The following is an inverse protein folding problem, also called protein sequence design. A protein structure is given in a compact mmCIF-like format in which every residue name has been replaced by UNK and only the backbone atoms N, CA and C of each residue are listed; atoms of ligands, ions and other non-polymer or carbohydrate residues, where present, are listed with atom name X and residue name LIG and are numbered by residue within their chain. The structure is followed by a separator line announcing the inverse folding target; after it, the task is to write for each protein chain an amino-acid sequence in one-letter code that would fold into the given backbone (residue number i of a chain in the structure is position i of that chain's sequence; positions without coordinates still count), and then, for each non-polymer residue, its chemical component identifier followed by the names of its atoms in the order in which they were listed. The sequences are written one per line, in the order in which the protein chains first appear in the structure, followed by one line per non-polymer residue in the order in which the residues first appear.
data_IF_682868206996
#
_entry.id   IF_682868206996
#
_cell.length_a   1.000
_cell.length_b   1.000
_cell.length_c   1.000
_cell.angle_alpha   90.00
_cell.angle_beta   90.00
_cell.angle_gamma   90.00
#
_symmetry.space_group_name_H-M   'P 1'
#
loop_
_entity.id
_entity.type
_entity.pdbx_description
1 polymer ?
#
# COMPACT_ATOMS: atom_id res chain seq x y z
N UNK A 1 45.85 10.93 20.37
CA UNK A 1 44.64 10.14 20.16
C UNK A 1 43.49 9.48 21.32
N UNK A 2 42.46 9.62 21.27
CA UNK A 2 41.61 9.22 22.21
C UNK A 2 41.06 7.96 21.87
N UNK A 3 41.63 6.93 23.29
CA UNK A 3 41.17 6.12 23.22
C UNK A 3 39.77 5.49 22.44
N UNK A 4 39.15 4.67 22.00
CA UNK A 4 38.32 4.03 21.31
C UNK A 4 37.68 2.84 21.92
N UNK A 5 36.85 3.02 22.35
CA UNK A 5 36.11 1.70 22.79
C UNK A 5 34.35 1.31 22.40
N UNK A 6 33.94 -0.08 22.06
CA UNK A 6 32.97 -0.52 21.64
C UNK A 6 32.35 -1.38 23.61
N UNK A 7 31.13 -0.54 23.58
CA UNK A 7 30.55 -0.69 25.31
C UNK A 7 29.40 -1.79 24.81
N UNK A 8 28.56 -2.91 25.01
CA UNK A 8 27.60 -3.45 25.08
C UNK A 8 26.88 -3.31 26.33
N UNK A 9 25.33 -2.44 25.65
CA UNK A 9 24.87 -1.79 26.54
C UNK A 9 23.65 -2.84 26.93
N UNK A 10 22.70 -3.07 27.75
CA UNK A 10 21.34 -3.80 27.31
C UNK A 10 20.44 -2.80 28.34
N UNK A 11 19.21 -2.45 27.91
CA UNK A 11 17.90 -1.89 28.27
C UNK A 11 16.73 -2.48 27.44
N UNK A 12 15.69 -2.37 28.98
CA UNK A 12 14.69 -2.73 28.34
C UNK A 12 13.58 -1.69 27.91
N UNK A 13 12.39 -1.83 26.70
CA UNK A 13 11.14 -1.22 26.14
C UNK A 13 10.31 -1.83 26.31
N UNK A 14 9.14 -1.32 27.24
CA UNK A 14 7.75 -2.06 27.32
C UNK A 14 8.35 -3.23 27.95
N UNK A 15 8.96 -3.77 28.47
CA UNK A 15 9.52 -5.26 28.98
C UNK A 15 10.12 -6.19 28.67
N UNK A 16 10.86 -5.52 27.30
CA UNK A 16 11.33 -6.49 26.16
C UNK A 16 12.86 -6.03 26.00
N UNK A 17 13.60 -6.81 27.08
CA UNK A 17 15.02 -6.67 27.14
C UNK A 17 15.56 -6.93 25.85
N UNK A 18 16.81 -6.29 25.69
CA UNK A 18 17.31 -6.18 24.35
C UNK A 18 19.14 -5.55 24.67
N UNK A 19 20.02 -5.51 23.66
CA UNK A 19 20.64 -5.33 23.71
C UNK A 19 21.19 -4.50 22.41
N UNK A 20 22.74 -3.55 22.77
CA UNK A 20 23.05 -2.33 21.60
C UNK A 20 24.68 -2.27 21.89
N UNK A 21 25.75 -2.37 21.14
CA UNK A 21 27.30 -2.46 21.19
C UNK A 21 27.49 -0.91 21.09
N UNK A 22 27.48 0.08 21.33
CA UNK A 22 27.90 1.91 21.15
C UNK A 22 29.22 1.62 21.49
N UNK A 23 29.61 2.51 20.54
CA UNK A 23 31.23 3.13 20.73
C UNK A 23 30.75 4.35 21.69
N UNK A 24 31.72 4.48 22.06
CA UNK A 24 32.44 5.67 23.00
C UNK A 24 33.81 5.96 23.10
N UNK A 25 34.09 7.25 23.04
CA UNK A 25 35.27 7.47 23.24
C UNK A 25 35.85 8.44 24.32
N UNK A 26 37.34 8.14 24.99
CA UNK A 26 38.08 8.96 26.30
C UNK A 26 37.89 10.51 25.61
N UNK A 27 37.30 11.73 26.29
CA UNK A 27 37.36 12.73 26.28
C UNK A 27 38.82 13.16 27.56
N UNK A 28 39.27 13.93 27.50
CA UNK A 28 40.72 14.32 28.43
C UNK A 28 39.87 14.56 30.03
N UNK A 29 40.66 14.27 30.88
CA UNK A 29 40.55 14.40 31.90
C UNK A 29 40.13 15.52 32.44
N UNK A 30 38.81 16.14 33.11
CA UNK A 30 38.56 17.69 32.99
C UNK A 30 37.90 17.92 34.53
N UNK A 31 37.23 16.63 35.45
CA UNK A 31 36.35 16.81 36.41
C UNK A 31 37.30 16.16 37.55
N UNK A 32 38.23 16.28 38.34
CA UNK A 32 38.46 16.04 39.56
C UNK A 32 39.56 14.54 38.77
N UNK A 33 39.97 14.13 37.61
CA UNK A 33 41.04 13.60 37.29
C UNK A 33 40.08 11.76 36.50
N UNK A 34 38.93 11.99 36.85
CA UNK A 34 37.72 11.36 36.67
C UNK A 34 38.27 11.08 34.97
N UNK A 35 38.42 9.47 34.33
CA UNK A 35 38.19 9.17 32.92
C UNK A 35 36.64 10.01 32.56
N UNK A 36 36.76 10.59 31.62
CA UNK A 36 35.22 10.54 30.83
C UNK A 36 35.08 10.24 29.65
N UNK A 37 33.85 9.56 29.08
CA UNK A 37 33.42 9.04 27.99
C UNK A 37 32.18 9.72 27.60
N UNK A 38 32.44 9.85 26.14
CA UNK A 38 31.43 10.07 25.31
C UNK A 38 30.78 9.25 24.51
N UNK A 39 29.43 8.84 24.41
CA UNK A 39 28.98 7.91 23.62
C UNK A 39 29.24 8.76 22.13
N UNK A 40 29.34 8.17 20.94
CA UNK A 40 30.40 8.83 19.67
C UNK A 40 28.30 8.44 18.66
N UNK A 41 28.42 7.20 18.49
CA UNK A 41 27.39 6.71 18.04
C UNK A 41 25.52 6.59 18.56
N UNK A 42 24.89 7.93 18.29
CA UNK A 42 23.45 7.23 19.01
C UNK A 42 22.92 5.62 18.54
N UNK A 43 22.23 5.30 19.94
CA UNK A 43 21.23 4.36 19.12
C UNK A 43 20.18 4.70 18.43
N UNK A 44 20.54 4.28 17.60
CA UNK A 44 19.16 4.23 16.23
C UNK A 44 19.13 3.01 15.75
N UNK A 45 17.82 2.84 15.59
CA UNK A 45 17.19 1.34 15.18
C UNK A 45 16.28 1.60 14.02
N UNK A 46 16.35 0.88 12.48
CA UNK A 46 15.75 1.07 11.46
C UNK A 46 14.82 0.08 11.99
N UNK A 47 13.11 1.02 11.76
CA UNK A 47 11.99 0.87 11.48
C UNK A 47 11.52 0.85 9.39
N UNK A 48 11.45 0.09 9.67
CA UNK A 48 10.57 -0.43 8.29
C UNK A 48 9.18 -0.47 8.31
N UNK A 49 8.11 0.87 8.00
CA UNK A 49 6.86 0.32 7.82
C UNK A 49 6.78 -0.19 5.78
N UNK A 50 6.02 -1.26 5.88
CA UNK A 50 5.23 -1.75 5.09
C UNK A 50 3.69 -1.13 4.56
N UNK A 51 3.38 -1.19 3.77
CA UNK A 51 2.01 -0.69 2.61
C UNK A 51 1.73 -1.45 1.75
N UNK A 52 0.33 -1.72 2.36
CA UNK A 52 -0.73 -2.02 0.27
C UNK A 52 -0.85 -1.08 -0.37
N UNK A 53 -0.87 0.43 -0.59
CA UNK A 53 -0.90 1.55 -0.98
C UNK A 53 0.37 2.39 -1.03
N UNK A 54 1.64 2.11 -1.32
CA UNK A 54 2.49 2.85 -1.25
C UNK A 54 2.20 4.27 -2.04
N UNK A 55 2.10 4.32 -2.33
CA UNK A 55 1.50 5.76 -3.57
C UNK A 55 0.69 6.90 -2.46
N UNK A 56 -0.03 6.27 -1.78
CA UNK A 56 -1.03 7.33 -0.62
C UNK A 56 -0.05 8.16 -0.44
N UNK A 57 1.51 8.11 0.17
CA UNK A 57 2.16 9.23 0.93
C UNK A 57 2.96 8.51 1.67
N UNK A 58 3.26 9.41 2.80
CA UNK A 58 4.19 8.74 4.35
C UNK A 58 3.16 8.64 5.01
N UNK A 59 3.62 7.68 5.85
CA UNK A 59 2.72 7.21 7.27
C UNK A 59 3.48 8.54 8.07
N UNK A 60 3.06 8.18 9.60
CA UNK A 60 3.30 9.58 10.79
C UNK A 60 3.61 8.62 12.10
N UNK A 61 4.51 9.40 12.23
CA UNK A 61 4.79 9.25 14.12
C UNK A 61 4.86 10.43 14.77
N UNK A 62 3.31 10.43 15.77
CA UNK A 62 3.22 11.87 16.34
C UNK A 62 3.07 12.89 15.01
N UNK A 63 3.94 13.84 15.06
CA UNK A 63 3.75 15.10 13.98
C UNK A 63 4.99 14.93 13.00
N UNK A 64 5.72 13.69 12.83
CA UNK A 64 7.01 13.63 12.04
C UNK A 64 6.43 12.59 11.08
N UNK A 65 6.77 12.85 9.75
CA UNK A 65 5.91 12.15 8.43
C UNK A 65 7.74 10.88 8.56
N UNK A 66 7.24 10.00 8.20
CA UNK A 66 7.51 8.70 7.85
C UNK A 66 7.92 7.89 6.75
N UNK A 67 8.53 7.41 5.94
CA UNK A 67 8.53 7.02 5.23
C UNK A 67 8.10 5.47 4.82
N UNK A 68 7.56 5.09 4.01
CA UNK A 68 6.72 3.71 4.04
C UNK A 68 6.99 2.82 2.28
N UNK A 69 7.23 1.60 3.03
CA UNK A 69 7.52 0.66 1.78
C UNK A 69 6.04 -0.10 1.49
N UNK A 70 6.43 -0.11 -0.26
CA UNK A 70 5.49 -1.54 -1.12
C UNK A 70 5.89 -2.59 -0.47
N UNK A 71 5.02 -3.68 -1.07
CA UNK A 71 5.54 -5.16 -0.43
C UNK A 71 7.20 -5.85 -0.77
N UNK A 72 7.46 -6.40 0.27
CA UNK A 72 8.76 -6.87 0.00
C UNK A 72 9.02 -7.80 -0.88
N UNK A 73 7.95 -9.05 -0.58
CA UNK A 73 7.58 -9.96 -1.77
C UNK A 73 7.42 -9.80 -2.99
N UNK A 74 7.11 -8.79 -3.78
CA UNK A 74 6.40 -7.95 -4.77
C UNK A 74 7.73 -7.36 -5.54
N UNK A 75 8.71 -7.37 -4.57
CA UNK A 75 10.19 -6.31 -5.08
C UNK A 75 9.82 -4.90 -5.10
N UNK A 76 9.21 -4.15 -4.24
CA UNK A 76 8.80 -3.09 -3.98
C UNK A 76 9.75 -2.17 -3.28
N UNK A 77 10.59 -0.81 -3.81
CA UNK A 77 11.30 -0.67 -2.90
C UNK A 77 11.29 -0.37 -1.34
N UNK A 78 12.47 -1.06 -0.59
CA UNK A 78 12.75 -0.94 0.61
C UNK A 78 13.18 0.73 1.30
N UNK A 79 12.93 1.27 2.30
CA UNK A 79 13.15 2.29 2.78
C UNK A 79 12.68 2.29 4.80
N UNK A 80 13.67 2.66 5.19
CA UNK A 80 14.25 2.49 6.60
C UNK A 80 14.23 4.19 7.01
N UNK A 81 13.32 4.10 8.64
CA UNK A 81 13.52 5.47 9.54
C UNK A 81 13.92 5.20 10.80
N UNK A 82 15.36 5.70 10.58
CA UNK A 82 16.26 5.25 12.20
C UNK A 82 15.46 5.85 12.94
N UNK A 83 15.24 5.53 14.66
CA UNK A 83 14.25 5.90 15.53
C UNK A 83 14.74 5.55 16.73
N UNK A 84 15.19 6.02 17.73
CA UNK A 84 15.52 5.86 19.28
C UNK A 84 15.06 4.22 19.59
N UNK A 85 15.04 3.88 20.95
CA UNK A 85 14.49 2.55 21.15
C UNK A 85 13.07 3.04 21.93
N UNK A 86 11.95 2.52 21.86
CA UNK A 86 10.68 3.06 22.38
C UNK A 86 9.54 2.36 21.61
N UNK A 87 8.55 3.14 22.31
CA UNK A 87 7.19 2.42 22.18
C UNK A 87 6.29 3.46 21.05
N UNK A 88 5.79 3.59 19.98
CA UNK A 88 5.19 4.29 18.96
C UNK A 88 4.11 3.93 18.20
N UNK A 89 2.98 4.80 18.04
CA UNK A 89 2.19 4.88 17.48
C UNK A 89 2.47 5.25 15.87
N UNK A 90 1.89 4.24 14.72
CA UNK A 90 2.11 4.54 13.65
C UNK A 90 1.33 4.97 12.88
N UNK A 91 0.84 5.99 12.35
CA UNK A 91 -0.81 6.84 11.58
C UNK A 91 -0.48 6.11 10.01
N UNK A 92 -1.47 5.42 9.84
CA UNK A 92 -1.78 5.74 8.28
C UNK A 92 -1.89 7.08 7.70
N UNK A 93 -1.79 7.40 6.40
CA UNK A 93 -1.92 8.51 5.31
C UNK A 93 -3.65 7.94 4.83
N UNK A 94 -5.01 8.34 5.67
CA UNK A 94 -6.19 8.31 5.41
C UNK A 94 -6.77 9.19 4.69
N UNK A 95 -7.86 8.63 3.51
CA UNK A 95 -8.24 9.66 3.35
C UNK A 95 -10.01 9.17 2.57
N UNK A 96 -11.08 10.23 2.27
CA UNK A 96 -12.09 9.30 2.25
C UNK A 96 -12.73 7.99 1.53
N UNK A 97 -11.79 7.15 0.32
CA UNK A 97 -11.81 6.20 0.06
C UNK A 97 -11.12 5.21 0.69
N UNK A 98 -10.06 4.97 1.26
CA UNK A 98 -9.01 4.06 2.08
C UNK A 98 -8.72 4.64 3.09
N UNK A 99 -8.66 3.71 4.44
CA UNK A 99 -8.14 3.70 5.75
C UNK A 99 -7.68 2.32 6.17
N UNK A 100 -6.84 2.86 6.98
CA UNK A 100 -5.67 1.78 7.62
C UNK A 100 -6.23 2.41 9.15
N UNK A 101 -5.86 1.22 9.96
CA UNK A 101 -5.96 1.07 11.67
C UNK A 101 -4.15 1.39 12.05
N UNK A 102 -4.05 2.25 12.79
CA UNK A 102 -2.91 2.91 13.62
C UNK A 102 -1.87 1.46 14.15
N UNK A 103 -0.75 1.56 13.71
CA UNK A 103 0.21 0.47 14.50
C UNK A 103 1.01 0.81 15.40
N UNK A 104 0.71 0.32 16.48
CA UNK A 104 1.61 0.30 17.64
C UNK A 104 3.35 -0.40 17.79
N UNK A 105 3.93 -0.02 17.66
CA UNK A 105 5.34 -1.01 17.59
C UNK A 105 6.37 -0.58 18.08
N UNK A 106 6.59 -1.35 18.90
CA UNK A 106 8.14 -1.18 19.65
C UNK A 106 9.48 -1.56 19.04
N UNK A 107 9.83 -0.41 18.98
CA UNK A 107 11.41 -0.23 18.51
C UNK A 107 12.25 -0.72 19.33
N UNK A 108 12.86 -1.98 19.32
CA UNK A 108 14.03 -2.32 20.18
C UNK A 108 15.09 -3.54 19.31
N UNK A 109 15.90 -3.47 19.90
CA UNK A 109 17.22 -4.23 18.82
C UNK A 109 17.93 -3.11 18.54
N UNK A 110 18.90 -3.19 17.79
CA UNK A 110 19.88 -2.57 17.03
C UNK A 110 21.65 -2.87 17.40
N UNK A 111 22.59 -3.02 16.83
CA UNK A 111 23.76 -2.79 16.50
C UNK A 111 23.49 -1.15 16.40
N UNK A 112 24.86 -0.52 17.27
CA UNK A 112 25.16 0.69 16.71
C UNK A 112 25.00 1.30 15.11
N UNK A 113 24.17 1.69 14.62
CA UNK A 113 24.60 1.90 12.84
C UNK A 113 25.41 2.75 12.50
N UNK A 114 26.90 2.22 12.95
CA UNK A 114 28.05 3.34 12.57
C UNK A 114 27.78 3.81 11.38
N UNK A 115 28.57 5.30 11.47
CA UNK A 115 28.47 5.89 9.92
C UNK A 115 29.31 5.40 8.87
N UNK A 116 29.86 3.75 9.00
CA UNK A 116 31.35 3.22 8.19
C UNK A 116 30.61 1.87 7.70
N UNK A 117 29.06 1.79 8.33
CA UNK A 117 28.49 0.04 7.73
C UNK A 117 27.46 0.37 7.32
N UNK A 118 27.44 -0.22 6.04
CA UNK A 118 26.24 -0.09 4.76
C UNK A 118 24.91 -1.19 5.34
N UNK A 119 25.22 -2.09 6.06
CA UNK A 119 24.15 -3.25 7.01
C UNK A 119 24.01 -2.00 8.13
N UNK A 120 22.66 -1.30 8.29
CA UNK A 120 21.86 -0.92 9.21
C UNK A 120 21.50 -1.90 10.02
N UNK A 121 21.76 -3.42 9.91
CA UNK A 121 21.32 -4.32 10.98
C UNK A 121 20.01 -5.00 11.03
N UNK A 122 19.44 -5.53 12.37
CA UNK A 122 18.14 -6.00 12.44
C UNK A 122 17.27 -5.06 12.42
N UNK A 123 16.28 -5.16 11.06
CA UNK A 123 15.04 -4.00 10.90
C UNK A 123 14.14 -4.58 11.75
N UNK A 124 13.12 -3.53 12.81
CA UNK A 124 11.76 -3.72 13.08
C UNK A 124 10.68 -3.58 12.09
N UNK A 125 10.06 -4.33 11.92
CA UNK A 125 8.87 -4.18 10.97
C UNK A 125 7.84 -4.07 11.33
N UNK A 126 6.82 -3.00 10.58
CA UNK A 126 5.59 -2.50 10.99
C UNK A 126 5.06 -2.77 9.42
N UNK A 127 3.24 -3.06 9.95
CA UNK A 127 2.83 -2.94 8.43
C UNK A 127 1.47 -2.23 8.75
N UNK A 128 1.44 -1.71 7.94
CA UNK A 128 0.03 -0.66 7.50
C UNK A 128 -0.96 -1.51 6.50
N UNK A 129 -2.06 -1.78 6.65
CA UNK A 129 -2.88 -2.46 5.36
C UNK A 129 -4.20 -1.63 5.31
N UNK A 130 -4.43 -1.18 4.39
CA UNK A 130 -5.29 -0.16 3.91
C UNK A 130 -6.54 -0.93 3.54
N UNK A 131 -7.55 -0.48 3.69
CA UNK A 131 -9.12 -0.98 3.22
C UNK A 131 -10.01 0.05 2.35
N UNK A 132 -10.85 -0.70 1.67
CA UNK A 132 -11.60 0.30 1.13
C UNK A 132 -13.05 0.81 1.92
N UNK A 133 -13.20 2.04 2.41
CA UNK A 133 -13.99 2.90 2.49
C UNK A 133 -15.88 2.26 2.24
N UNK A 134 -16.76 2.31 2.83
CA UNK A 134 -17.92 2.71 2.05
C UNK A 134 -18.27 3.18 1.05
N UNK A 135 -17.63 4.98 0.84
CA UNK A 135 -17.74 5.91 0.13
C UNK A 135 -16.76 5.50 -1.38
N UNK A 136 -15.86 4.28 -0.82
CA UNK A 136 -15.39 3.82 -2.42
C UNK A 136 -16.00 3.08 -3.23
N UNK A 137 -16.77 2.04 -2.14
CA UNK A 137 -17.57 0.92 -2.70
C UNK A 137 -18.56 1.64 -3.33
N UNK A 138 -19.28 2.70 -2.87
CA UNK A 138 -20.48 3.43 -3.40
C UNK A 138 -19.91 4.06 -4.75
N UNK A 139 -18.89 4.80 -4.44
CA UNK A 139 -18.13 5.14 -5.96
C UNK A 139 -18.03 4.12 -6.86
N UNK A 140 -17.11 3.46 -6.94
CA UNK A 140 -16.88 2.50 -8.21
C UNK A 140 -18.34 1.69 -8.19
N UNK A 141 -19.58 1.54 -7.44
CA UNK A 141 -20.62 1.10 -8.04
C UNK A 141 -21.41 1.85 -8.70
N UNK A 142 -21.77 3.02 -8.38
CA UNK A 142 -22.01 4.47 -9.22
C UNK A 142 -21.58 4.23 -10.25
N UNK A 143 -19.92 4.43 -10.67
CA UNK A 143 -18.81 4.62 -12.08
C UNK A 143 -19.30 3.13 -13.05
N UNK A 144 -19.37 1.90 -12.18
CA UNK A 144 -19.48 0.60 -13.04
C UNK A 144 -21.05 0.85 -13.25
N UNK A 145 -21.90 1.62 -13.08
CA UNK A 145 -23.41 1.20 -13.82
C UNK A 145 -23.13 2.58 -14.93
N UNK A 146 -22.58 3.24 -14.42
CA UNK A 146 -22.03 4.57 -15.80
C UNK A 146 -21.75 4.14 -17.14
N UNK A 147 -20.20 3.63 -16.81
CA UNK A 147 -19.53 2.74 -17.41
C UNK A 147 -20.40 1.13 -18.35
N UNK A 148 -21.26 0.94 -17.85
CA UNK A 148 -22.26 0.19 -18.53
C UNK A 148 -23.50 0.59 -19.49
N UNK A 149 -23.93 1.48 -18.89
CA UNK A 149 -24.39 2.85 -19.55
C UNK A 149 -24.14 3.04 -21.15
N UNK A 150 -23.16 3.68 -20.73
CA UNK A 150 -22.44 4.43 -21.63
C UNK A 150 -21.51 3.67 -22.93
N UNK A 151 -21.69 1.92 -22.80
CA UNK A 151 -21.08 0.83 -23.65
C UNK A 151 -22.45 0.91 -24.30
N UNK A 152 -23.95 0.38 -23.52
CA UNK A 152 -25.10 0.46 -24.40
C UNK A 152 -25.15 1.93 -25.29
N UNK A 153 -25.19 2.90 -24.63
CA UNK A 153 -25.42 3.59 -25.61
C UNK A 153 -24.91 3.83 -27.08
N UNK A 154 -23.70 3.00 -27.02
CA UNK A 154 -22.89 3.59 -28.45
C UNK A 154 -23.02 2.38 -29.10
N UNK A 155 -24.08 1.07 -29.10
CA UNK A 155 -24.54 0.18 -30.07
C UNK A 155 -25.01 0.64 -31.34
N UNK A 156 -24.50 -0.18 -32.25
CA UNK A 156 -23.87 -1.28 -32.53
C UNK A 156 -22.53 -0.75 -32.80
N UNK A 157 -21.79 0.81 -32.57
CA UNK A 157 -20.44 1.15 -32.48
C UNK A 157 -19.62 1.04 -31.01
N UNK A 158 -19.85 -0.28 -30.84
CA UNK A 158 -18.85 -0.11 -29.16
C UNK A 158 -17.31 -0.08 -29.54
N UNK A 159 -16.98 0.40 -28.32
CA UNK A 159 -15.33 0.91 -27.95
C UNK A 159 -14.72 -0.01 -27.32
N UNK A 160 -13.23 -0.29 -27.69
CA UNK A 160 -12.57 -1.59 -27.07
C UNK A 160 -12.65 -1.90 -26.14
N UNK A 161 -12.66 -0.62 -24.90
CA UNK A 161 -13.11 -1.23 -23.70
C UNK A 161 -14.18 -1.89 -23.10
N UNK A 162 -15.23 -1.80 -24.02
CA UNK A 162 -16.67 -2.56 -23.40
C UNK A 162 -16.58 -3.93 -23.45
N UNK A 163 -17.37 -4.53 -22.53
CA UNK A 163 -17.57 -6.01 -22.38
C UNK A 163 -17.18 -6.79 -23.55
N UNK A 164 -15.94 -7.57 -23.76
CA UNK A 164 -16.47 -8.74 -24.78
C UNK A 164 -16.98 -8.95 -25.56
N UNK A 165 -18.21 -9.55 -24.53
CA UNK A 165 -19.64 -10.62 -24.69
C UNK A 165 -20.82 -9.30 -25.64
N UNK A 166 -20.30 -7.72 -25.16
CA UNK A 166 -21.38 -7.01 -26.20
C UNK A 166 -20.50 -6.74 -27.85
N UNK A 167 -19.32 -6.77 -27.65
CA UNK A 167 -18.74 -6.34 -29.30
C UNK A 167 -18.95 -7.36 -29.89
N UNK A 168 -18.72 -8.70 -29.48
CA UNK A 168 -18.60 -10.06 -30.27
C UNK A 168 -20.36 -10.10 -30.57
N UNK A 169 -21.21 -9.67 -30.28
CA UNK A 169 -22.48 -9.52 -30.23
C UNK A 169 -22.96 -8.30 -30.93
N UNK A 170 -22.45 -7.28 -31.31
CA UNK A 170 -22.89 -6.12 -31.77
C UNK A 170 -23.54 -6.25 -33.19
N UNK A 171 -22.89 -7.07 -33.83
CA UNK A 171 -23.92 -7.11 -35.77
C UNK A 171 -24.85 -7.98 -35.11
N UNK A 172 -25.74 -8.62 -34.30
CA UNK A 172 -26.88 -9.06 -34.51
C UNK A 172 -27.46 -8.87 -33.84
N UNK A 173 -27.35 -8.23 -32.81
CA UNK A 173 -27.96 -7.30 -31.75
C UNK A 173 -28.45 -6.03 -31.68
N UNK A 174 -29.54 -6.13 -32.63
CA UNK A 174 -30.16 -4.78 -33.03
C UNK A 174 -30.76 -3.98 -32.21
N UNK A 175 -31.11 -4.51 -30.82
CA UNK A 175 -31.66 -3.80 -29.85
C UNK A 175 -31.02 -4.95 -28.51
N UNK A 176 -30.13 -4.64 -28.14
CA UNK A 176 -29.43 -5.02 -26.53
C UNK A 176 -30.09 -4.45 -25.80
N UNK A 177 -30.98 -4.99 -24.63
CA UNK A 177 -31.13 -4.42 -23.68
C UNK A 177 -30.79 -4.90 -22.09
N UNK A 178 -30.18 -3.78 -21.00
CA UNK A 178 -29.25 -4.53 -19.60
C UNK A 178 -30.34 -5.03 -19.44
N UNK A 179 -30.32 -6.45 -18.75
CA UNK A 179 -31.48 -7.32 -17.76
C UNK A 179 -30.75 -6.97 -16.20
N UNK A 180 -29.77 -7.20 -15.84
CA UNK A 180 -29.37 -7.06 -14.24
C UNK A 180 -27.72 -6.13 -15.02
N UNK A 181 -27.35 -5.27 -13.41
CA UNK A 181 -26.31 -4.79 -13.74
C UNK A 181 -25.13 -5.83 -13.01
N UNK A 182 -23.40 -5.27 -13.30
CA UNK A 182 -22.69 -6.46 -12.21
C UNK A 182 -22.86 -5.56 -10.60
N UNK A 183 -23.30 -6.43 -10.09
CA UNK A 183 -22.70 -6.20 -8.70
C UNK A 183 -21.66 -5.78 -7.87
N UNK A 184 -20.99 -4.78 -7.25
CA UNK A 184 -19.88 -5.43 -6.54
C UNK A 184 -19.74 -6.12 -5.82
N UNK A 185 -18.82 -7.35 -5.82
CA UNK A 185 -18.34 -8.59 -4.81
C UNK A 185 -17.50 -7.72 -3.97
N UNK A 186 -16.40 -7.31 -4.39
CA UNK A 186 -15.51 -6.68 -3.46
C UNK A 186 -14.73 -6.04 -4.06
N UNK A 187 -13.52 -5.16 -2.95
CA UNK A 187 -12.48 -4.55 -3.64
C UNK A 187 -11.34 -5.13 -2.74
N UNK A 188 -10.09 -5.89 -3.26
CA UNK A 188 -9.52 -6.52 -2.84
C UNK A 188 -7.72 -6.05 -3.34
N UNK A 189 -6.81 -6.08 -2.47
CA UNK A 189 -5.40 -6.24 -2.90
C UNK A 189 -5.10 -7.08 -3.66
N UNK A 190 -4.45 -6.68 -4.79
CA UNK A 190 -3.77 -7.49 -6.01
C UNK A 190 -2.09 -7.74 -5.59
N UNK A 191 -1.52 -8.66 -5.70
CA UNK A 191 -0.08 -8.54 -5.37
C UNK A 191 0.24 -8.19 -7.02
N UNK A 192 1.34 -7.35 -7.37
CA UNK A 192 1.82 -6.58 -8.25
C UNK A 192 3.47 -6.64 -8.60
N UNK A 193 3.81 -6.81 -9.43
CA UNK A 193 5.13 -6.52 -9.48
C UNK A 193 5.55 -5.13 -9.65
N UNK A 194 6.41 -4.61 -8.89
CA UNK A 194 7.30 -3.48 -8.96
C UNK A 194 8.71 -3.49 -9.78
N UNK A 195 7.96 -2.68 -11.02
CA UNK A 195 9.35 -2.28 -12.20
C UNK A 195 9.87 -1.04 -11.70
N UNK A 196 11.04 -0.70 -11.63
CA UNK A 196 11.97 0.33 -11.45
C UNK A 196 11.72 1.42 -10.45
N UNK A 197 10.64 0.65 -9.09
CA UNK A 197 10.44 0.86 -7.99
C UNK A 197 8.72 1.45 -7.76
N UNK A 198 8.58 1.41 -9.50
CA UNK A 198 6.66 1.36 -9.40
C UNK A 198 6.33 0.11 -9.98
N UNK A 199 5.04 0.25 -9.28
CA UNK A 199 4.09 -0.82 -9.65
C UNK A 199 3.36 -0.61 -11.06
N UNK A 200 3.48 -1.84 -11.42
CA UNK A 200 3.40 -2.31 -12.91
C UNK A 200 1.80 -2.28 -13.33
N UNK A 201 0.85 -2.87 -12.03
CA UNK A 201 -0.56 -2.23 -12.26
C UNK A 201 -0.93 -1.50 -11.31
N UNK A 202 -2.22 -1.30 -10.56
CA UNK A 202 -2.79 -0.50 -9.75
C UNK A 202 -3.34 -1.56 -8.50
N UNK A 203 -2.36 -1.43 -6.96
CA UNK A 203 -2.60 -2.49 -6.33
C UNK A 203 -4.10 -2.53 -5.53
N UNK A 204 -5.40 -2.25 -6.00
CA UNK A 204 -6.33 -2.62 -5.86
C UNK A 204 -7.12 -2.80 -6.60
N UNK A 205 -8.22 -3.47 -6.88
CA UNK A 205 -9.20 -4.55 -7.85
C UNK A 205 -10.40 -4.78 -7.09
N UNK A 206 -11.41 -4.10 -7.81
CA UNK A 206 -12.84 -4.30 -7.97
C UNK A 206 -13.10 -5.26 -8.65
N UNK A 207 -13.67 -6.07 -8.26
CA UNK A 207 -14.46 -7.48 -8.83
C UNK A 207 -15.95 -7.18 -8.40
N UNK A 208 -16.70 -7.61 -9.33
CA UNK A 208 -18.28 -7.75 -9.91
C UNK A 208 -18.67 -9.23 -10.71
N UNK A 209 -20.13 -9.22 -9.75
CA UNK A 209 -21.02 -10.43 -10.32
C UNK A 209 -21.35 -10.44 -11.73
N UNK A 210 -21.55 -11.22 -12.23
CA UNK A 210 -21.48 -11.15 -13.93
C UNK A 210 -23.14 -10.59 -14.32
N UNK A 211 -23.03 -9.32 -14.70
CA UNK A 211 -23.85 -8.43 -15.56
C UNK A 211 -24.89 -9.40 -17.02
N UNK A 212 -25.86 -8.94 -17.27
CA UNK A 212 -26.65 -10.02 -17.76
C UNK A 212 -27.35 -8.98 -19.28
N UNK A 213 -27.25 -9.22 -20.36
CA UNK A 213 -28.46 -8.42 -21.38
C UNK A 213 -29.00 -9.45 -22.30
N UNK A 214 -30.20 -9.00 -22.67
CA UNK A 214 -31.36 -9.60 -23.71
C UNK A 214 -30.55 -9.14 -25.16
N UNK A 215 -31.08 -10.00 -25.76
CA UNK A 215 -31.24 -9.33 -27.68
C UNK A 215 -31.79 -10.08 -28.41
N UNK A 216 -32.30 -9.68 -29.57
CA UNK A 216 -33.65 -10.02 -30.47
C UNK A 216 -32.19 -10.54 -31.64
N UNK A 217 -31.96 -11.86 -31.74
CA UNK A 217 -31.33 -12.13 -32.95
C UNK A 217 -32.14 -13.13 -33.94
N UNK A 218 -32.02 -12.93 -35.35
CA UNK A 218 -32.86 -13.52 -36.54
C UNK A 218 -34.29 -13.73 -35.87
N UNK A 219 -34.98 -12.90 -35.15
CA UNK A 219 -36.32 -13.44 -34.67
C UNK A 219 -36.72 -14.34 -33.23
N UNK A 220 -35.23 -14.29 -33.10
CA UNK A 220 -35.33 -14.93 -31.57
C UNK A 220 -34.40 -14.54 -30.10
N UNK A 221 -35.07 -14.25 -29.68
CA UNK A 221 -35.13 -13.57 -28.20
C UNK A 221 -33.55 -14.69 -27.46
N UNK A 222 -32.70 -14.07 -27.17
CA UNK A 222 -32.07 -14.46 -26.85
C UNK A 222 -31.07 -13.65 -25.34
N UNK A 223 -30.45 -14.14 -24.37
CA UNK A 223 -29.76 -13.67 -22.82
C UNK A 223 -28.41 -13.85 -23.07
N UNK A 224 -27.42 -13.17 -22.92
CA UNK A 224 -26.24 -13.34 -22.45
C UNK A 224 -25.23 -13.13 -21.40
N UNK A 225 -24.24 -12.73 -20.86
CA UNK A 225 -23.47 -12.47 -19.77
C UNK A 225 -22.59 -11.64 -20.26
N UNK A 226 -21.81 -10.26 -19.15
CA UNK A 226 -20.69 -9.95 -19.88
C UNK A 226 -20.04 -9.33 -18.01
N UNK A 227 -18.50 -9.41 -18.18
CA UNK A 227 -17.79 -9.56 -16.62
C UNK A 227 -17.49 -8.35 -17.07
N UNK A 228 -17.09 -7.47 -15.68
CA UNK A 228 -16.11 -6.27 -15.64
C UNK A 228 -15.47 -6.60 -14.60
N UNK A 229 -14.30 -5.35 -14.08
CA UNK A 229 -13.51 -5.85 -13.20
C UNK A 229 -12.92 -3.86 -13.44
N UNK A 230 -12.43 -3.27 -12.31
CA UNK A 230 -12.05 -2.41 -12.00
C UNK A 230 -10.55 -2.16 -11.35
N UNK A 231 -9.88 -1.73 -11.98
CA UNK A 231 -8.95 -1.49 -11.63
C UNK A 231 -8.91 0.34 -10.53
N UNK A 232 -8.24 0.21 -9.43
CA UNK A 232 -8.28 1.60 -8.55
C UNK A 232 -7.36 1.74 -8.22
N UNK A 233 -6.76 3.31 -8.56
CA UNK A 233 -5.89 4.05 -8.39
C UNK A 233 -6.19 5.17 -7.36
N UNK A 234 -5.76 4.87 -5.93
CA UNK A 234 -6.12 5.87 -4.40
C UNK A 234 -4.91 7.27 -5.11
N UNK A 235 -5.31 8.20 -4.57
CA UNK A 235 -4.45 9.61 -4.32
C UNK A 235 -4.71 10.20 -3.20
N UNK A 236 -4.04 11.26 -2.61
CA UNK A 236 -4.08 12.19 -1.86
C UNK A 236 -5.52 12.09 -1.50
N UNK A 237 -6.19 13.14 -2.49
CA UNK A 237 -7.71 13.70 -2.32
C UNK A 237 -8.41 13.08 -3.20
N UNK A 238 -8.08 12.15 -4.16
CA UNK A 238 -9.35 11.33 -5.23
C UNK A 238 -8.76 10.24 -5.42
N UNK A 239 -9.63 9.01 -6.56
CA UNK A 239 -8.94 7.95 -6.74
C UNK A 239 -9.95 8.16 -8.23
N UNK A 240 -8.83 7.27 -9.12
CA UNK A 240 -9.20 6.89 -9.85
C UNK A 240 -9.64 5.40 -10.52
N UNK A 241 -10.65 5.37 -11.01
CA UNK A 241 -10.90 3.81 -11.20
C UNK A 241 -11.70 3.65 -12.92
N UNK A 242 -10.56 2.81 -13.14
CA UNK A 242 -9.99 2.43 -14.56
C UNK A 242 -11.34 0.92 -14.76
N UNK A 243 -11.92 0.96 -15.81
CA UNK A 243 -13.46 -0.09 -15.91
C UNK A 243 -12.69 -1.45 -17.20
N UNK A 244 -12.36 -2.54 -17.38
CA UNK A 244 -12.08 -3.14 -18.03
C UNK A 244 -12.78 -3.97 -18.10
N UNK A 245 -13.02 -4.93 -19.64
CA UNK A 245 -13.41 -6.12 -19.29
C UNK A 245 -13.19 -7.58 -19.26
N UNK A 246 -14.15 -8.12 -18.43
CA UNK A 246 -13.53 -9.35 -18.10
C UNK A 246 -13.72 -10.44 -18.91
N UNK A 247 -12.87 -11.49 -18.85
CA UNK A 247 -13.11 -12.39 -20.10
C UNK A 247 -14.20 -13.99 -19.40
#
# INVERSE_FOLDING_TARGET
MGDRLDVDVRYSVADVDSRATLRVERLPDTWYGFPQWRVVDPLLVPLRVETNLPELGPAAIGSAAVAVSGPRLDGAPQRVTLLYPGTYTVTAATNQFVTADDQEVTVTGGSAVSSYSDDLGETVDSGLLYSATPALQDRVTEEAQAFVDSCFATLPALGPECPTALVLRADFAQQAVISDYPALEGIATYSVEYADGVAAEPPLRATFTPGRFSYTSDGSFDTSRFSIYAWISPSADDVTIEFRSGL
#
